data_IF_233859208116
#
_entry.id   IF_233859208116
#
_cell.length_a   1.000
_cell.length_b   1.000
_cell.length_c   1.000
_cell.angle_alpha   90.00
_cell.angle_beta   90.00
_cell.angle_gamma   90.00
#
_symmetry.space_group_name_H-M   'P 1'
#
loop_
_entity.id
_entity.type
_entity.pdbx_description
1 polymer ?
#
# COMPACT_ATOMS: atom_id res chain seq x y z
N UNK A 1 -35.00 -28.33 22.01
CA UNK A 1 -35.04 -28.34 19.97
C UNK A 1 -34.21 -26.80 20.05
N UNK A 2 -32.66 -27.13 19.76
CA UNK A 2 -31.61 -25.53 20.05
C UNK A 2 -31.95 -25.45 18.11
N UNK A 3 -32.74 -24.78 17.19
CA UNK A 3 -32.31 -24.28 16.37
C UNK A 3 -30.75 -23.56 16.33
N UNK A 4 -30.06 -24.18 15.05
CA UNK A 4 -28.84 -23.42 14.87
C UNK A 4 -28.78 -22.78 14.49
N UNK A 5 -28.14 -21.10 14.38
CA UNK A 5 -28.53 -20.24 13.67
C UNK A 5 -27.94 -20.09 12.13
N UNK A 6 -28.35 -19.94 10.83
CA UNK A 6 -28.65 -21.00 9.74
C UNK A 6 -26.65 -19.58 9.26
N UNK A 7 -25.71 -19.76 9.32
CA UNK A 7 -24.74 -19.82 8.53
C UNK A 7 -25.26 -19.01 7.22
N UNK A 8 -24.89 -17.86 6.68
CA UNK A 8 -25.06 -17.56 5.09
C UNK A 8 -23.99 -17.56 4.75
N UNK A 9 -24.07 -17.48 3.34
CA UNK A 9 -22.40 -18.08 2.39
C UNK A 9 -21.57 -16.97 2.77
N UNK A 10 -22.05 -15.53 3.32
CA UNK A 10 -21.36 -14.22 3.93
C UNK A 10 -20.79 -14.24 5.07
N UNK A 11 -20.83 -15.47 6.21
CA UNK A 11 -20.61 -15.94 7.53
C UNK A 11 -19.24 -16.88 7.19
N UNK A 12 -18.48 -17.35 6.15
CA UNK A 12 -17.42 -18.31 5.50
C UNK A 12 -16.35 -17.47 5.65
N UNK A 13 -15.87 -17.99 6.18
CA UNK A 13 -13.96 -17.50 5.64
C UNK A 13 -13.96 -17.34 4.13
N UNK A 14 -13.25 -16.81 3.29
CA UNK A 14 -12.82 -17.02 2.25
C UNK A 14 -12.27 -17.95 1.82
N UNK A 15 -12.99 -18.73 0.56
CA UNK A 15 -12.02 -19.85 0.90
C UNK A 15 -10.26 -19.67 -0.11
N UNK A 16 -9.09 -20.09 1.60
CA UNK A 16 -8.09 -20.25 0.55
C UNK A 16 -7.51 -19.41 -0.81
N UNK A 17 -8.18 -20.13 -1.28
CA UNK A 17 -7.92 -19.78 -3.03
C UNK A 17 -8.18 -18.92 -3.47
N UNK A 18 -9.40 -17.89 -2.67
CA UNK A 18 -9.75 -17.19 -3.03
C UNK A 18 -9.24 -15.73 -2.93
N UNK A 19 -8.67 -16.13 -1.66
CA UNK A 19 -8.18 -15.21 -0.86
C UNK A 19 -6.82 -14.94 -2.24
N UNK A 20 -6.16 -16.27 -2.00
CA UNK A 20 -5.06 -15.83 -3.32
C UNK A 20 -5.03 -15.63 -4.37
N UNK A 21 -6.29 -15.86 -4.91
CA UNK A 21 -6.70 -15.18 -6.45
C UNK A 21 -6.31 -13.61 -6.27
N UNK A 22 -7.11 -13.50 -5.55
CA UNK A 22 -7.57 -11.58 -4.87
C UNK A 22 -6.02 -10.87 -5.26
N UNK A 23 -5.15 -12.18 -4.12
CA UNK A 23 -3.71 -11.12 -4.19
C UNK A 23 -3.11 -11.02 -5.29
N UNK A 24 -2.51 -12.44 -5.85
CA UNK A 24 -2.55 -12.23 -7.44
C UNK A 24 -3.25 -10.77 -8.27
N UNK A 25 -4.33 -10.43 -8.50
CA UNK A 25 -4.94 -9.28 -8.79
C UNK A 25 -4.59 -8.34 -8.48
N UNK A 26 -4.79 -7.72 -7.19
CA UNK A 26 -4.10 -6.53 -6.33
C UNK A 26 -2.77 -6.31 -6.32
N UNK A 27 -1.77 -7.27 -6.31
CA UNK A 27 -0.66 -6.90 -5.92
C UNK A 27 0.29 -6.41 -7.11
N UNK A 28 -0.33 -6.54 -8.35
CA UNK A 28 0.46 -5.63 -9.61
C UNK A 28 -0.30 -4.37 -9.50
N UNK A 29 -1.18 -3.93 -9.11
CA UNK A 29 -1.69 -2.47 -8.81
C UNK A 29 -1.05 -1.96 -7.61
N UNK A 30 -0.79 -2.73 -6.86
CA UNK A 30 -0.06 -2.23 -5.62
C UNK A 30 1.58 -2.01 -5.66
N UNK A 31 2.30 -2.99 -6.72
CA UNK A 31 3.91 -3.21 -6.65
C UNK A 31 4.15 -1.96 -7.02
N UNK A 32 3.61 -1.21 -8.02
CA UNK A 32 4.58 -0.25 -9.13
C UNK A 32 4.93 0.81 -8.54
N UNK A 33 4.13 1.16 -7.09
CA UNK A 33 4.72 2.29 -6.41
C UNK A 33 6.07 2.12 -5.65
N UNK A 34 6.76 0.78 -5.97
CA UNK A 34 7.88 0.31 -5.73
C UNK A 34 9.24 0.21 -6.49
N UNK A 35 8.70 -0.10 -7.75
CA UNK A 35 8.83 -0.47 -9.25
C UNK A 35 8.95 0.60 -10.06
N UNK A 36 7.98 0.82 -10.04
CA UNK A 36 7.91 2.03 -11.59
C UNK A 36 8.79 2.84 -11.34
N UNK A 37 9.52 3.37 -12.63
CA UNK A 37 10.31 4.67 -12.83
C UNK A 37 10.00 6.06 -12.06
N UNK A 38 8.65 6.60 -12.17
CA UNK A 38 7.99 7.77 -11.89
C UNK A 38 7.90 7.81 -9.91
N UNK A 39 7.95 6.33 -9.74
CA UNK A 39 8.33 6.47 -8.36
C UNK A 39 9.67 6.32 -8.14
N UNK A 40 10.75 5.95 -8.60
CA UNK A 40 12.21 6.87 -8.00
C UNK A 40 12.17 7.79 -7.80
N UNK A 41 11.73 8.67 -9.57
CA UNK A 41 11.71 10.05 -9.54
C UNK A 41 11.33 11.02 -8.99
N UNK A 42 10.00 10.50 -8.64
CA UNK A 42 9.22 11.12 -7.21
C UNK A 42 10.12 11.12 -5.63
N UNK A 43 10.42 9.90 -5.83
CA UNK A 43 11.95 9.68 -4.78
C UNK A 43 12.72 10.87 -4.38
N UNK A 44 13.52 10.33 -5.73
CA UNK A 44 14.79 11.82 -6.15
C UNK A 44 14.67 12.97 -5.64
N UNK A 45 13.61 13.27 -6.06
CA UNK A 45 12.43 15.04 -5.95
C UNK A 45 12.64 15.20 -4.62
N UNK A 46 12.08 14.61 -3.73
CA UNK A 46 12.04 14.48 -2.61
C UNK A 46 13.62 14.52 -1.88
N UNK A 47 14.59 14.10 -2.45
CA UNK A 47 15.84 13.79 -1.49
C UNK A 47 15.78 12.78 -0.99
N UNK A 48 15.20 11.42 -1.13
CA UNK A 48 15.11 10.19 -1.27
C UNK A 48 16.56 9.37 -1.69
N UNK A 49 17.03 8.71 -1.14
CA UNK A 49 18.31 8.13 -2.03
C UNK A 49 17.35 6.87 -3.28
N UNK A 50 17.94 6.59 -3.94
CA UNK A 50 17.67 6.11 -5.42
C UNK A 50 18.56 4.95 -5.99
N UNK A 51 19.41 4.99 -5.33
CA UNK A 51 20.73 4.04 -5.39
C UNK A 51 20.77 2.85 -4.87
N UNK A 52 19.50 2.65 -3.62
CA UNK A 52 18.79 1.65 -3.49
C UNK A 52 17.47 1.73 -3.31
N UNK A 53 16.70 0.76 -3.11
CA UNK A 53 15.34 0.38 -2.98
C UNK A 53 15.05 0.72 -1.76
N UNK A 54 15.60 0.70 -0.81
CA UNK A 54 15.15 0.75 0.85
C UNK A 54 14.37 2.04 1.19
N UNK A 55 15.50 3.39 0.78
CA UNK A 55 15.11 4.72 1.02
C UNK A 55 13.02 4.82 0.77
N UNK A 56 13.68 4.35 -0.43
CA UNK A 56 11.91 4.93 -0.99
C UNK A 56 10.69 3.28 -0.47
N UNK A 57 11.39 2.74 -0.61
CA UNK A 57 10.21 1.43 0.10
C UNK A 57 9.96 2.02 1.57
N UNK A 58 10.36 2.46 2.30
CA UNK A 58 10.38 2.53 3.74
C UNK A 58 9.61 3.71 3.76
N UNK A 59 9.75 5.04 2.81
CA UNK A 59 9.07 6.43 2.90
C UNK A 59 7.52 6.12 2.48
N UNK A 60 7.80 5.51 1.38
CA UNK A 60 6.16 5.48 1.08
C UNK A 60 5.30 4.44 2.02
N UNK A 61 5.79 3.04 2.24
CA UNK A 61 5.41 2.34 3.36
C UNK A 61 4.94 3.00 4.61
N UNK A 62 5.83 3.47 5.24
CA UNK A 62 5.44 4.58 6.34
C UNK A 62 4.55 5.67 6.30
N UNK A 63 4.77 6.19 5.06
CA UNK A 63 3.79 7.56 5.15
C UNK A 63 2.31 7.80 5.76
N UNK A 64 1.75 6.89 5.06
CA UNK A 64 0.15 6.69 5.42
C UNK A 64 -0.34 6.47 6.95
N UNK A 65 0.97 6.27 7.72
CA UNK A 65 0.61 5.97 8.82
C UNK A 65 0.85 7.70 9.99
N UNK A 66 1.20 8.60 8.96
CA UNK A 66 1.78 9.81 9.21
C UNK A 66 3.00 9.47 10.67
N UNK A 67 2.82 10.83 11.46
CA UNK A 67 4.07 11.00 12.66
C UNK A 67 3.81 10.33 13.48
N UNK A 68 4.65 9.31 13.97
CA UNK A 68 4.63 8.29 14.71
C UNK A 68 5.68 7.86 15.18
N UNK A 69 5.91 7.49 16.68
CA UNK A 69 7.25 7.24 17.31
C UNK A 69 7.98 6.30 16.69
N UNK A 70 9.39 6.07 16.43
CA UNK A 70 10.39 4.95 16.09
C UNK A 70 9.93 3.46 16.57
N UNK A 71 9.80 3.60 18.10
CA UNK A 71 9.30 2.36 18.09
C UNK A 71 7.72 1.52 17.10
N UNK A 72 6.61 2.42 16.89
CA UNK A 72 5.87 2.14 16.36
C UNK A 72 6.47 1.86 14.87
N UNK A 73 6.44 2.73 14.20
CA UNK A 73 7.32 1.97 13.18
C UNK A 73 7.85 0.39 12.73
N UNK A 74 9.26 0.64 13.57
CA UNK A 74 9.51 -0.77 14.18
C UNK A 74 8.91 -2.03 14.31
N UNK A 75 8.07 -1.40 15.02
CA UNK A 75 7.19 -2.68 15.62
C UNK A 75 6.19 -3.16 14.10
N UNK A 76 5.74 -2.19 13.59
CA UNK A 76 5.33 -2.25 12.12
C UNK A 76 5.84 -2.91 11.07
N UNK A 77 7.23 -2.51 11.18
CA UNK A 77 8.25 -3.32 10.43
C UNK A 77 8.74 -4.19 10.73
N UNK A 78 8.24 -4.88 12.14
CA UNK A 78 8.99 -6.51 12.47
C UNK A 78 9.46 -7.20 11.95
N UNK A 79 9.07 -7.68 10.46
CA UNK A 79 9.52 -8.37 9.99
C UNK A 79 11.12 -8.65 8.59
N UNK A 80 11.21 -6.59 9.02
CA UNK A 80 12.84 -6.35 8.77
C UNK A 80 14.00 -6.55 10.13
N UNK A 81 15.41 -6.67 9.79
CA UNK A 81 16.31 -6.39 11.19
C UNK A 81 16.22 -5.03 11.05
N UNK A 82 16.27 -5.27 12.81
CA UNK A 82 15.77 -3.54 13.73
C UNK A 82 16.76 -2.63 13.14
N UNK A 83 17.93 -2.99 12.49
CA UNK A 83 19.03 -1.72 12.48
C UNK A 83 18.87 -1.30 10.78
N UNK A 84 18.33 -1.94 9.75
CA UNK A 84 17.38 -1.47 8.76
C UNK A 84 16.49 -0.56 8.76
N UNK A 85 15.09 -0.69 9.65
CA UNK A 85 14.37 0.44 10.01
C UNK A 85 14.50 1.51 10.50
N UNK A 86 15.90 1.61 11.72
CA UNK A 86 16.62 2.60 12.16
C UNK A 86 17.59 3.20 10.81
N UNK A 87 18.13 2.69 9.78
CA UNK A 87 19.30 3.59 9.02
C UNK A 87 18.14 3.68 7.67
N UNK A 88 16.53 3.11 7.15
CA UNK A 88 16.03 4.17 6.10
C UNK A 88 14.92 4.60 6.44
N UNK A 89 14.37 4.38 8.06
CA UNK A 89 12.61 4.56 7.82
C UNK A 89 12.82 6.02 8.60
N UNK A 90 14.31 6.63 8.99
CA UNK A 90 14.76 7.71 10.22
C UNK A 90 15.64 8.36 10.20
N UNK A 91 15.30 9.72 10.05
CA UNK A 91 16.15 10.45 9.70
C UNK A 91 16.50 11.07 8.05
N UNK A 92 15.37 10.85 7.29
CA UNK A 92 15.04 11.00 5.87
C UNK A 92 14.90 12.46 5.46
N UNK A 93 14.75 13.52 6.78
CA UNK A 93 14.47 14.66 5.78
C UNK A 93 13.36 14.77 5.31
N UNK A 94 12.56 13.77 5.19
CA UNK A 94 11.20 13.78 4.07
C UNK A 94 9.69 13.57 5.41
N UNK A 95 9.20 14.54 5.59
CA UNK A 95 7.90 14.37 6.19
C UNK A 95 6.79 13.27 5.69
N UNK A 96 6.27 12.58 6.82
CA UNK A 96 5.21 11.57 6.48
C UNK A 96 4.40 12.24 5.18
N UNK A 97 3.80 13.58 5.31
CA UNK A 97 3.06 13.81 4.55
C UNK A 97 3.46 14.46 2.90
N UNK A 98 4.92 14.79 2.93
CA UNK A 98 5.34 14.89 1.88
C UNK A 98 5.89 13.84 1.33
N UNK A 99 5.88 12.82 2.15
CA UNK A 99 6.08 11.15 1.63
C UNK A 99 5.29 10.60 0.91
N UNK A 100 3.81 11.18 1.54
CA UNK A 100 2.48 10.70 0.78
C UNK A 100 2.15 11.31 -0.25
N UNK A 101 2.32 12.60 -0.01
CA UNK A 101 1.48 12.99 -1.10
C UNK A 101 2.87 12.89 -2.88
N UNK A 102 4.05 13.01 -2.24
CA UNK A 102 5.07 12.08 -3.47
C UNK A 102 4.56 10.52 -3.97
N UNK A 103 4.02 9.91 -3.13
CA UNK A 103 3.48 8.29 -3.21
C UNK A 103 2.56 8.63 -4.02
N UNK A 104 1.73 9.62 -3.48
CA UNK A 104 0.19 9.72 -4.63
C UNK A 104 0.49 10.16 -6.58
N UNK A 105 1.26 11.25 -5.99
CA UNK A 105 2.01 11.81 -7.09
C UNK A 105 2.43 10.37 -8.39
N UNK A 106 3.47 9.90 -7.73
CA UNK A 106 3.91 8.79 -8.42
C UNK A 106 3.61 7.59 -8.91
N UNK A 107 2.12 7.31 -8.13
CA UNK A 107 1.22 6.64 -8.62
C UNK A 107 0.19 6.96 -10.03
N UNK A 108 0.08 8.33 -9.62
CA UNK A 108 -0.69 8.96 -10.50
C UNK A 108 -0.11 9.15 -12.12
N UNK A 109 1.32 9.42 -11.97
CA UNK A 109 2.44 9.71 -12.96
C UNK A 109 2.07 7.86 -13.56
N UNK A 110 2.51 6.87 -13.04
CA UNK A 110 2.64 5.88 -13.64
C UNK A 110 1.27 5.13 -13.92
N UNK A 111 0.23 5.20 -13.77
CA UNK A 111 -0.97 4.53 -14.35
C UNK A 111 -1.21 5.68 -15.52
N UNK A 112 -1.23 6.85 -15.28
CA UNK A 112 -1.20 7.64 -16.46
C UNK A 112 -0.04 7.61 -17.40
N UNK A 113 1.25 6.70 -17.27
CA UNK A 113 1.79 6.27 -18.43
C UNK A 113 1.80 5.39 -19.05
N UNK A 114 0.76 4.01 -18.13
CA UNK A 114 0.93 2.84 -18.52
C UNK A 114 -0.93 3.19 -19.17
N UNK A 115 -2.28 4.12 -18.84
CA UNK A 115 -2.79 3.72 -19.62
C UNK A 115 -3.47 4.60 -20.18
N UNK A 116 -2.46 5.99 -20.40
CA UNK A 116 -3.10 7.34 -21.14
C UNK A 116 -4.14 7.86 -20.56
N UNK A 117 -5.40 8.06 -21.93
CA UNK A 117 -6.48 8.13 -21.66
C UNK A 117 -7.35 7.42 -21.03
N UNK A 118 -7.30 5.96 -20.87
CA UNK A 118 -8.09 5.03 -20.41
C UNK A 118 -8.09 5.29 -18.89
N UNK A 119 -7.03 6.01 -18.25
CA UNK A 119 -6.70 6.30 -16.37
C UNK A 119 -7.99 6.92 -16.27
N UNK A 120 -8.77 7.95 -16.81
CA UNK A 120 -9.99 8.65 -16.54
C UNK A 120 -11.54 7.95 -17.45
N UNK A 121 -11.34 6.84 -17.39
CA UNK A 121 -12.34 5.86 -18.32
C UNK A 121 -13.26 5.53 -16.85
N UNK A 122 -14.68 5.17 -17.16
CA UNK A 122 -15.50 4.85 -16.50
C UNK A 122 -15.17 3.37 -15.66
N UNK A 123 -14.85 2.44 -16.59
CA UNK A 123 -14.05 1.36 -15.84
C UNK A 123 -13.54 0.78 -14.96
N UNK A 124 -12.36 1.44 -14.65
CA UNK A 124 -11.24 2.15 -13.87
C UNK A 124 -11.82 2.67 -13.17
N UNK A 125 -12.64 4.21 -12.87
CA UNK A 125 -13.59 4.68 -11.76
C UNK A 125 -13.91 3.86 -10.97
N UNK A 126 -15.01 2.70 -11.35
CA UNK A 126 -15.77 2.43 -10.52
C UNK A 126 -15.08 0.41 -10.25
N UNK A 127 -13.53 -0.04 -11.17
CA UNK A 127 -12.81 -0.59 -10.42
C UNK A 127 -11.82 -0.12 -9.11
N UNK A 128 -11.81 0.92 -8.83
CA UNK A 128 -11.03 1.77 -7.97
C UNK A 128 -12.18 1.93 -6.38
N UNK A 129 -13.30 1.94 -7.37
CA UNK A 129 -14.39 2.47 -6.00
C UNK A 129 -14.72 1.27 -5.47
N UNK A 130 -14.84 -0.30 -6.22
CA UNK A 130 -15.50 -1.49 -5.56
C UNK A 130 -14.17 -1.63 -4.87
N UNK A 131 -12.67 -1.70 -5.30
CA UNK A 131 -11.47 -2.16 -4.93
C UNK A 131 -11.07 -1.01 -3.29
N UNK A 132 -11.78 0.30 -2.97
CA UNK A 132 -11.74 0.58 -1.75
C UNK A 132 -12.84 0.23 -0.94
N UNK A 133 -14.01 0.26 -1.40
CA UNK A 133 -15.18 -0.60 -0.51
C UNK A 133 -14.57 -1.69 -0.27
N UNK A 134 -14.08 -2.93 -1.11
CA UNK A 134 -13.30 -3.63 -0.38
C UNK A 134 -12.42 -4.01 0.81
N UNK A 135 -11.32 -2.93 0.60
CA UNK A 135 -10.50 -2.54 1.17
C UNK A 135 -10.99 -2.20 2.82
N UNK A 136 -12.11 -1.10 2.88
CA UNK A 136 -12.77 -0.58 4.08
C UNK A 136 -13.57 -1.35 4.59
N UNK A 137 -14.47 -2.54 3.71
CA UNK A 137 -15.18 -3.41 4.43
C UNK A 137 -14.00 -4.93 4.82
N UNK A 138 -12.93 -4.89 4.63
CA UNK A 138 -11.98 -5.89 5.14
C UNK A 138 -11.60 -5.86 7.12
N UNK A 139 -12.49 -6.61 7.28
CA UNK A 139 -11.92 -7.14 8.81
C UNK A 139 -10.22 -6.95 9.29
N UNK A 140 -9.55 -5.98 9.58
CA UNK A 140 -8.47 -5.81 9.92
C UNK A 140 -8.97 -6.44 11.87
N UNK A 141 -8.98 -7.73 12.01
CA UNK A 141 -8.83 -8.39 13.48
C UNK A 141 -8.74 -7.72 14.37
N UNK A 142 -9.83 -7.08 14.75
CA UNK A 142 -9.70 -6.03 16.56
C UNK A 142 -9.81 -6.94 17.32
N UNK A 143 -8.47 -7.23 18.01
CA UNK A 143 -8.85 -7.74 19.03
C UNK A 143 -9.00 -7.60 20.19
#
# INVERSE_FOLDING_TARGET
>A
MTTRPRTTHDDLPPEPARVRQLWHLLEPLHAVVYYAPESYAEAGALGLGTDERWPLYFAWRAAPLGAVPPAVLSAVFHSFEPGMVERYATGTGVTPEEALAGRLRAVDRTWRALLGDAVDGADLAEAARLARTAAQAAVTTTH
#
